data_IF_314229324121
#
_entry.id   IF_314229324121
#
_cell.length_a   1.000
_cell.length_b   1.000
_cell.length_c   1.000
_cell.angle_alpha   90.00
_cell.angle_beta   90.00
_cell.angle_gamma   90.00
#
_symmetry.space_group_name_H-M   'P 1'
#
loop_
_entity.id
_entity.type
_entity.pdbx_description
1 polymer ?
#
# COMPACT_ATOMS: atom_id res chain seq x y z
N UNK A 1 -3.24 -26.12 -4.53
CA UNK A 1 -4.39 -25.86 -5.24
C UNK A 1 -4.08 -24.45 -5.92
N UNK A 2 -3.54 -24.65 -7.04
CA UNK A 2 -3.53 -23.22 -8.20
C UNK A 2 -2.49 -21.97 -7.69
N UNK A 3 -1.78 -21.95 -7.89
CA UNK A 3 -0.96 -21.09 -8.60
C UNK A 3 -1.94 -19.71 -9.28
N UNK A 4 -2.61 -18.80 -8.64
CA UNK A 4 -3.14 -17.67 -9.60
C UNK A 4 -1.86 -17.07 -10.56
N UNK A 5 -2.02 -18.09 -11.20
CA UNK A 5 -1.56 -17.32 -12.87
C UNK A 5 -2.04 -15.47 -13.15
N UNK A 6 -1.60 -14.48 -12.24
CA UNK A 6 -1.58 -13.23 -13.08
C UNK A 6 -1.32 -13.08 -14.16
N UNK A 7 -2.26 -12.91 -14.83
CA UNK A 7 -2.37 -12.67 -15.97
C UNK A 7 -2.11 -11.14 -16.55
N UNK A 8 -0.43 -10.46 -16.73
CA UNK A 8 0.02 -9.21 -16.48
C UNK A 8 -0.53 -8.83 -17.67
N UNK A 9 -1.70 -7.80 -17.91
CA UNK A 9 -2.79 -7.33 -18.86
C UNK A 9 -1.94 -5.62 -18.80
N UNK A 10 -0.87 -5.42 -18.15
CA UNK A 10 -0.49 -4.07 -18.14
C UNK A 10 -1.40 -3.11 -17.91
N UNK A 11 -2.14 -2.80 -17.08
CA UNK A 11 -3.42 -2.24 -16.28
C UNK A 11 -2.85 -1.80 -14.77
N UNK A 12 -2.31 -0.45 -14.42
CA UNK A 12 -2.57 -0.24 -13.25
C UNK A 12 -3.62 -0.13 -12.80
N UNK A 13 -3.64 -0.93 -11.52
CA UNK A 13 -5.21 -0.82 -10.54
C UNK A 13 -5.52 0.57 -9.70
N UNK A 14 -6.70 0.87 -10.04
CA UNK A 14 -7.08 1.61 -9.44
C UNK A 14 -7.13 2.02 -7.73
N UNK A 15 -6.79 2.41 -7.34
CA UNK A 15 -7.42 2.88 -5.84
C UNK A 15 -8.30 3.19 -5.48
N UNK A 16 -9.10 2.29 -4.34
CA UNK A 16 -10.18 2.64 -3.78
C UNK A 16 -9.70 3.01 -2.27
N UNK A 17 -10.48 4.22 -2.04
CA UNK A 17 -9.76 4.75 -1.19
C UNK A 17 -9.63 4.18 0.53
N UNK A 18 -10.84 3.81 0.60
CA UNK A 18 -11.50 3.04 2.34
C UNK A 18 -10.79 1.52 2.09
N UNK A 19 -10.06 1.09 1.27
CA UNK A 19 -9.49 -0.19 1.15
C UNK A 19 -7.64 0.03 0.73
N UNK A 20 -7.05 -0.49 1.89
CA UNK A 20 -5.79 -0.57 1.60
C UNK A 20 -4.91 -1.72 0.49
N UNK A 21 -5.64 -2.48 0.26
CA UNK A 21 -5.52 -3.75 -0.60
C UNK A 21 -5.22 -3.22 -2.43
N UNK A 22 -6.41 -2.05 -2.58
CA UNK A 22 -6.68 -1.55 -3.95
C UNK A 22 -5.30 -0.52 -3.60
N UNK A 23 -5.09 0.38 -2.50
CA UNK A 23 -3.99 1.18 -2.67
C UNK A 23 -2.57 0.39 -2.42
N UNK A 24 -2.42 -0.46 -1.87
CA UNK A 24 -1.12 -1.89 -2.52
C UNK A 24 -1.11 -1.66 -4.11
N UNK A 25 -1.87 -2.83 -4.68
CA UNK A 25 -2.14 -3.11 -5.80
C UNK A 25 -1.99 -2.44 -6.96
N UNK A 26 -2.45 -0.94 -6.32
CA UNK A 26 -2.12 0.42 -7.34
C UNK A 26 -0.83 0.85 -7.19
N UNK A 27 -0.23 0.50 -6.06
CA UNK A 27 1.05 1.38 -6.06
C UNK A 27 2.44 0.02 -6.37
N UNK A 28 2.04 -1.44 -6.07
CA UNK A 28 2.96 -2.18 -6.97
C UNK A 28 2.84 -2.42 -8.41
N UNK A 29 1.97 -1.63 -9.14
CA UNK A 29 1.24 -1.74 -10.49
C UNK A 29 1.88 -0.37 -11.00
N UNK A 30 2.08 0.96 -10.38
CA UNK A 30 2.80 2.02 -10.55
C UNK A 30 3.70 1.92 -10.82
N UNK A 31 4.87 1.41 -8.91
CA UNK A 31 6.40 1.56 -9.22
C UNK A 31 7.06 0.57 -10.86
N UNK A 32 6.00 -0.68 -11.27
CA UNK A 32 6.83 -0.95 -12.51
C UNK A 32 6.84 0.09 -13.78
N UNK A 33 5.76 0.94 -13.35
CA UNK A 33 5.57 1.83 -14.50
C UNK A 33 6.26 3.47 -14.59
N UNK A 34 7.39 3.42 -13.45
CA UNK A 34 8.07 4.68 -13.22
C UNK A 34 8.65 5.34 -14.38
N UNK A 35 9.51 4.71 -14.69
CA UNK A 35 10.18 5.23 -16.65
C UNK A 35 8.76 5.65 -17.25
N UNK A 36 7.99 4.54 -17.35
CA UNK A 36 6.54 5.11 -18.47
C UNK A 36 5.81 6.72 -17.73
N UNK A 37 5.32 6.66 -16.65
CA UNK A 37 5.15 7.97 -16.06
C UNK A 37 6.09 9.13 -16.09
N UNK A 38 7.28 8.90 -16.34
CA UNK A 38 8.68 9.90 -16.37
C UNK A 38 8.44 10.70 -17.52
N UNK A 39 8.53 9.45 -18.89
CA UNK A 39 8.30 9.62 -20.57
C UNK A 39 6.92 9.96 -20.71
N UNK A 40 6.33 10.05 -20.40
CA UNK A 40 4.54 10.51 -20.16
C UNK A 40 4.36 11.87 -19.97
N UNK A 41 5.17 12.31 -18.82
CA UNK A 41 5.32 13.89 -18.66
C UNK A 41 6.11 14.58 -19.07
N UNK A 42 6.99 13.80 -20.20
CA UNK A 42 7.98 14.78 -21.08
C UNK A 42 7.25 15.28 -22.08
N UNK A 43 6.42 13.83 -23.01
CA UNK A 43 5.59 14.26 -23.98
C UNK A 43 4.65 14.55 -24.38
N UNK A 44 3.56 14.63 -23.00
CA UNK A 44 2.24 14.82 -22.89
C UNK A 44 2.12 16.24 -22.10
N UNK A 45 1.92 17.11 -22.31
CA UNK A 45 1.64 18.39 -21.71
C UNK A 45 0.43 18.44 -20.94
N UNK A 46 -0.70 17.85 -21.67
CA UNK A 46 -2.07 17.66 -21.13
C UNK A 46 -1.77 16.84 -20.18
N UNK A 47 -1.38 15.54 -19.83
CA UNK A 47 -1.09 15.09 -18.60
C UNK A 47 -0.57 15.73 -17.68
N UNK A 48 0.77 16.43 -17.94
CA UNK A 48 0.87 17.42 -16.38
C UNK A 48 -0.11 18.52 -16.32
N UNK A 49 -0.37 19.18 -17.16
CA UNK A 49 -1.29 20.38 -16.66
C UNK A 49 -2.45 19.86 -15.73
N UNK A 50 -3.31 18.56 -16.39
CA UNK A 50 -4.56 17.49 -15.59
C UNK A 50 -4.25 17.24 -14.53
N UNK A 51 -2.68 16.78 -14.37
CA UNK A 51 -2.32 16.69 -12.35
C UNK A 51 -1.80 18.02 -11.69
N UNK A 52 -1.42 18.35 -12.44
CA UNK A 52 -1.02 20.06 -11.17
C UNK A 52 -2.12 20.87 -11.52
N UNK A 53 -3.61 20.32 -12.08
CA UNK A 53 -4.96 20.68 -11.76
C UNK A 53 -5.59 20.33 -10.65
N UNK A 54 -5.48 19.25 -10.62
CA UNK A 54 -5.94 18.28 -9.83
C UNK A 54 -5.60 18.16 -8.40
N UNK A 55 -4.38 17.85 -8.43
CA UNK A 55 -3.38 17.61 -7.34
C UNK A 55 -2.22 18.49 -7.01
N UNK A 56 -1.13 17.27 -7.31
CA UNK A 56 0.65 18.11 -6.88
C UNK A 56 1.55 17.87 -7.90
N UNK A 57 1.07 17.77 -8.98
CA UNK A 57 1.46 17.69 -10.18
C UNK A 57 1.76 16.14 -10.24
N UNK A 58 2.54 15.88 -11.51
CA UNK A 58 2.96 14.52 -11.29
C UNK A 58 4.26 13.64 -10.54
N UNK A 59 4.09 12.49 -10.72
CA UNK A 59 5.41 11.98 -9.65
C UNK A 59 6.84 12.35 -9.78
N UNK A 60 7.44 12.91 -8.76
CA UNK A 60 8.85 12.92 -8.44
C UNK A 60 9.75 11.74 -8.01
N UNK A 61 11.00 11.65 -8.16
CA UNK A 61 11.92 10.77 -7.57
C UNK A 61 11.59 10.46 -6.44
N UNK A 62 11.41 12.06 -5.48
CA UNK A 62 11.19 11.75 -3.99
C UNK A 62 9.73 11.08 -3.67
N UNK A 63 8.57 11.03 -4.78
CA UNK A 63 7.54 10.21 -4.48
C UNK A 63 7.85 8.86 -4.87
N UNK A 64 8.80 8.24 -6.03
CA UNK A 64 9.04 6.94 -5.96
C UNK A 64 9.97 5.85 -5.00
N UNK A 65 10.45 7.34 -4.69
CA UNK A 65 11.29 6.64 -2.70
C UNK A 65 10.03 6.23 -1.76
N UNK A 66 9.46 7.09 -1.62
CA UNK A 66 8.57 6.88 -0.43
C UNK A 66 7.18 5.94 -0.92
N UNK A 67 7.35 5.81 -2.30
CA UNK A 67 6.33 4.57 -3.02
C UNK A 67 7.29 2.89 -2.38
N UNK A 68 8.59 3.14 -3.14
CA UNK A 68 9.45 2.10 -2.24
C UNK A 68 9.67 1.51 -0.79
N UNK A 69 9.24 2.76 0.01
CA UNK A 69 9.13 2.65 1.27
C UNK A 69 7.67 1.97 1.43
N UNK A 70 7.04 2.34 1.29
CA UNK A 70 5.59 1.91 1.91
C UNK A 70 5.01 0.61 1.26
N UNK A 71 5.58 0.54 0.43
CA UNK A 71 4.94 -0.92 -0.50
C UNK A 71 4.88 -2.06 0.17
N UNK A 72 6.12 -2.58 1.01
CA UNK A 72 6.70 -3.48 1.89
C UNK A 72 5.77 -3.61 2.99
N UNK A 73 5.38 -2.78 3.61
CA UNK A 73 4.10 -2.48 4.76
C UNK A 73 3.11 -2.51 4.21
N UNK A 74 2.80 -2.17 3.39
CA UNK A 74 0.89 -2.02 2.54
C UNK A 74 1.28 -3.85 2.41
N UNK A 75 2.06 -4.14 1.78
CA UNK A 75 1.96 -5.82 1.80
C UNK A 75 1.96 -6.77 2.83
N UNK A 76 1.92 -6.23 4.31
CA UNK A 76 2.53 -6.96 5.54
C UNK A 76 0.34 -7.25 5.51
N UNK A 77 0.06 -6.45 5.35
CA UNK A 77 -1.44 -6.06 5.26
C UNK A 77 -2.51 -6.95 4.00
N UNK A 78 -2.06 -6.50 3.24
CA UNK A 78 -2.42 -7.66 2.02
C UNK A 78 -2.52 -8.83 2.07
N UNK A 79 -1.87 -9.38 2.72
CA UNK A 79 -1.06 -10.69 2.84
C UNK A 79 -1.95 -11.35 3.80
N UNK A 80 -2.17 -10.34 4.98
CA UNK A 80 -2.78 -10.85 6.44
C UNK A 80 -4.35 -11.29 5.92
N UNK A 81 -4.73 -9.82 5.07
CA UNK A 81 -6.21 -9.96 5.03
C UNK A 81 -6.99 -10.87 3.49
N UNK A 82 -5.55 -11.32 2.68
CA UNK A 82 -5.84 -12.08 1.96
C UNK A 82 -6.05 -13.78 2.77
N UNK A 83 -5.02 -14.00 3.64
CA UNK A 83 -4.88 -15.06 4.36
C UNK A 83 -6.65 -15.15 5.26
N UNK A 84 -6.93 -14.18 5.51
CA UNK A 84 -8.03 -14.23 6.31
C UNK A 84 -9.39 -14.24 5.43
N UNK A 85 -9.40 -13.57 4.39
CA UNK A 85 -10.27 -13.82 3.57
C UNK A 85 -10.38 -14.99 2.20
N UNK A 86 -8.67 -15.58 2.66
CA UNK A 86 -9.03 -16.82 1.53
C UNK A 86 -9.17 -18.21 2.66
N UNK A 87 -9.24 -18.13 3.80
CA UNK A 87 -9.70 -18.74 4.67
C UNK A 87 -11.06 -19.77 4.91
N UNK A 88 -11.65 -20.47 4.38
CA UNK A 88 -12.88 -21.18 5.16
C UNK A 88 -13.28 -21.56 6.21
N UNK A 89 -12.41 -21.53 7.04
CA UNK A 89 -12.72 -21.87 8.44
C UNK A 89 -11.45 -20.86 9.22
N UNK A 90 -11.63 -19.96 9.45
CA UNK A 90 -11.15 -18.70 10.31
C UNK A 90 -11.19 -19.23 11.84
N UNK A 91 -10.33 -20.17 12.36
CA UNK A 91 -10.22 -20.92 13.55
C UNK A 91 -9.67 -19.38 14.28
N UNK A 92 -10.00 -18.81 15.83
CA UNK A 92 -10.46 -17.57 16.50
C UNK A 92 -8.64 -16.83 16.53
N UNK A 93 -7.67 -18.49 16.99
CA UNK A 93 -6.79 -18.47 17.01
C UNK A 93 -5.44 -18.09 15.67
N UNK A 94 -6.08 -18.24 14.43
CA UNK A 94 -5.63 -17.48 13.22
C UNK A 94 -5.58 -16.05 13.27
N UNK A 95 -7.02 -15.75 13.30
CA UNK A 95 -7.02 -14.07 13.28
C UNK A 95 -6.25 -13.37 14.51
N UNK A 96 -6.54 -14.19 15.35
CA UNK A 96 -5.58 -13.21 16.68
C UNK A 96 -4.13 -12.94 16.32
N UNK A 97 -3.70 -14.51 15.91
CA UNK A 97 -1.95 -13.95 15.10
C UNK A 97 -2.08 -13.41 14.31
N UNK A 98 -2.85 -12.87 13.33
CA UNK A 98 -2.60 -12.14 12.10
C UNK A 98 -2.77 -10.21 12.57
N UNK A 99 -3.94 -10.18 13.59
CA UNK A 99 -4.18 -9.10 14.25
C UNK A 99 -2.55 -8.87 15.35
N UNK A 100 -2.03 -9.86 16.01
CA UNK A 100 -0.88 -9.46 16.74
C UNK A 100 0.29 -9.29 15.61
N UNK A 101 0.31 -9.52 14.46
CA UNK A 101 1.47 -9.78 13.36
C UNK A 101 1.18 -8.21 12.82
N UNK A 102 0.42 -8.25 12.59
CA UNK A 102 -0.25 -6.40 11.84
C UNK A 102 0.48 -5.44 13.38
N UNK A 103 -0.32 -5.55 14.24
CA UNK A 103 0.51 -4.74 15.98
C UNK A 103 1.94 -4.76 15.98
N UNK A 104 2.46 -6.03 15.97
CA UNK A 104 3.67 -5.85 15.84
C UNK A 104 4.50 -5.08 14.31
N UNK A 105 4.40 -5.16 13.73
CA UNK A 105 4.44 -4.79 11.85
C UNK A 105 4.69 -2.85 12.41
N UNK A 106 3.45 -2.82 12.64
CA UNK A 106 3.33 -1.03 12.89
C UNK A 106 4.04 -0.34 14.07
N UNK A 107 4.44 -1.36 15.43
CA UNK A 107 5.41 -0.81 16.33
C UNK A 107 6.60 -0.58 15.94
N UNK A 108 6.91 -1.85 14.84
CA UNK A 108 8.18 -1.74 14.41
C UNK A 108 9.00 -0.60 13.25
N UNK A 109 7.57 0.03 12.98
CA UNK A 109 7.84 1.28 11.90
C UNK A 109 7.51 2.19 12.47
N UNK A 110 6.94 2.69 13.58
CA UNK A 110 6.79 3.42 14.39
C UNK A 110 8.32 3.54 15.00
N UNK A 111 9.66 2.97 15.01
CA UNK A 111 10.71 2.94 15.04
C UNK A 111 11.44 3.60 14.01
N UNK A 112 10.78 2.98 12.76
CA UNK A 112 11.84 3.82 11.48
C UNK A 112 12.39 4.78 12.01
N UNK A 113 13.76 5.35 11.18
CA UNK A 113 14.69 6.13 11.42
C UNK A 113 13.97 7.08 10.14
N UNK A 114 13.43 6.64 9.52
CA UNK A 114 12.47 7.76 7.87
C UNK A 114 11.22 8.28 8.95
N UNK A 115 11.64 9.66 8.77
CA UNK A 115 10.57 10.11 9.35
C UNK A 115 8.80 10.06 8.80
N UNK A 116 9.05 10.11 7.32
CA UNK A 116 7.15 10.16 6.43
C UNK A 116 6.96 8.95 6.97
N UNK A 117 7.75 7.72 6.68
CA UNK A 117 7.18 6.08 7.28
C UNK A 117 7.07 6.00 8.80
N UNK A 118 8.14 6.63 10.04
CA UNK A 118 7.18 6.98 11.46
C UNK A 118 5.96 7.89 11.45
N UNK A 119 6.35 8.99 10.28
CA UNK A 119 4.52 9.58 10.48
C UNK A 119 3.16 8.55 10.34
N UNK A 120 3.47 8.12 8.92
CA UNK A 120 2.45 7.11 8.15
C UNK A 120 2.03 5.67 9.80
N UNK A 121 2.97 5.18 9.80
CA UNK A 121 3.08 4.17 11.01
C UNK A 121 1.86 4.79 12.12
N UNK A 122 2.35 5.62 12.66
CA UNK A 122 1.78 6.59 13.61
C UNK A 122 0.54 6.81 13.54
N UNK A 123 -0.18 7.17 12.58
CA UNK A 123 -1.14 7.29 12.19
C UNK A 123 -2.10 6.22 12.26
N UNK A 124 -1.20 4.99 11.45
CA UNK A 124 -1.82 3.55 11.37
C UNK A 124 -1.97 2.96 12.82
N UNK A 125 -0.91 3.25 13.48
CA UNK A 125 -0.92 2.84 14.87
C UNK A 125 -2.28 3.31 16.00
N UNK A 126 -2.63 4.72 15.87
CA UNK A 126 -3.79 5.61 16.18
C UNK A 126 -4.82 4.31 15.36
N UNK A 127 -5.20 3.97 14.55
CA UNK A 127 -6.48 3.13 13.89
C UNK A 127 -6.59 1.72 14.30
N UNK A 128 -5.23 1.56 14.33
CA UNK A 128 -5.26 -0.30 15.32
C UNK A 128 -5.44 0.04 16.41
N UNK A 129 -5.34 0.71 17.43
CA UNK A 129 -5.48 1.18 18.80
C UNK A 129 -7.02 1.26 19.11
N UNK A 130 -7.75 2.38 18.61
CA UNK A 130 -8.96 2.41 18.15
C UNK A 130 -9.69 1.55 18.17
N UNK A 131 -9.45 0.63 17.45
CA UNK A 131 -9.72 -1.06 17.28
C UNK A 131 -9.57 -2.28 17.86
N UNK A 132 -8.15 -2.11 17.99
CA UNK A 132 -7.73 -3.51 18.83
C UNK A 132 -7.14 -3.45 20.23
N UNK A 133 -6.59 -2.42 20.73
CA UNK A 133 -6.14 -1.55 21.61
C UNK A 133 -6.81 -1.60 23.06
N UNK A 134 -8.07 -1.95 23.00
CA UNK A 134 -8.76 -1.77 24.56
C UNK A 134 -9.34 -3.05 24.81
N UNK A 135 -8.33 -4.31 24.25
CA UNK A 135 -8.37 -5.77 24.91
C UNK A 135 -7.28 -6.36 25.88
#
# INVERSE_FOLDING_TARGET
IDEESMDYKGLVWLDVETRWNSTYLMLVSASKHERTFEELSFRDKKYVNELTKKGKGVPTEEDWKHINLIIPFLKLFYDATLHISGSSYLTSNIYMFEILGIGKSIVDMCASEDEHLRSVAQKMKKKYDKYWGNH
#
